data_IF_471188008730
#
_entry.id   IF_471188008730
#
_cell.length_a   1.000
_cell.length_b   1.000
_cell.length_c   1.000
_cell.angle_alpha   90.00
_cell.angle_beta   90.00
_cell.angle_gamma   90.00
#
_symmetry.space_group_name_H-M   'P 1'
#
loop_
_entity.id
_entity.type
_entity.pdbx_description
1 polymer ?
#
# COMPACT_ATOMS: atom_id res chain seq x y z
N UNK A 1 22.47 1.16 12.22
CA UNK A 1 23.74 0.52 12.65
C UNK A 1 24.22 1.28 13.63
N UNK A 2 24.25 2.46 13.93
CA UNK A 2 25.00 2.75 15.31
C UNK A 2 24.59 2.19 16.35
N UNK A 3 23.25 1.52 16.31
CA UNK A 3 22.69 0.76 17.79
C UNK A 3 23.24 -0.77 17.88
N UNK A 4 23.69 -1.43 16.00
CA UNK A 4 24.04 -2.19 16.64
C UNK A 4 25.45 -2.49 16.30
N UNK A 5 26.11 -1.93 16.03
CA UNK A 5 27.88 -1.37 16.79
C UNK A 5 27.78 -1.30 18.16
N UNK A 6 26.98 -0.21 18.66
CA UNK A 6 27.19 -0.36 20.25
C UNK A 6 26.32 -1.57 20.88
N UNK A 7 25.75 -2.23 20.11
CA UNK A 7 25.51 -3.90 20.91
C UNK A 7 26.30 -5.22 20.08
N UNK A 8 27.19 -4.56 19.46
CA UNK A 8 29.01 -5.15 19.22
C UNK A 8 28.17 -6.61 17.87
N UNK A 9 26.60 -6.09 17.62
CA UNK A 9 26.50 -7.08 16.21
C UNK A 9 27.05 -6.63 15.02
N UNK A 10 27.00 -7.63 14.07
CA UNK A 10 27.89 -6.94 13.23
C UNK A 10 26.78 -5.73 12.18
N UNK A 11 27.26 -5.37 11.37
CA UNK A 11 26.56 -4.30 10.41
C UNK A 11 26.16 -4.73 9.43
N UNK A 12 24.65 -4.73 9.36
CA UNK A 12 24.00 -4.89 8.51
C UNK A 12 23.66 -4.13 7.26
N UNK A 13 24.05 -4.42 5.93
CA UNK A 13 24.31 -3.57 4.53
C UNK A 13 22.41 -3.41 4.31
N UNK A 14 21.46 -2.77 4.88
CA UNK A 14 20.08 -2.95 5.04
C UNK A 14 20.01 -2.86 3.42
N UNK A 15 20.27 -1.81 2.93
CA UNK A 15 19.73 -1.31 1.55
C UNK A 15 20.67 -1.64 0.53
N UNK A 16 21.76 -1.72 0.81
CA UNK A 16 22.57 -2.33 -0.08
C UNK A 16 23.30 -3.93 0.11
N UNK A 17 22.56 -4.78 0.57
CA UNK A 17 22.11 -6.48 0.53
C UNK A 17 21.21 -6.65 -0.31
N UNK A 18 21.11 -7.27 -1.58
CA UNK A 18 20.43 -7.65 -2.51
C UNK A 18 19.29 -8.38 -1.58
N UNK A 19 19.21 -9.52 -0.98
CA UNK A 19 18.23 -10.05 -0.27
C UNK A 19 17.16 -9.35 0.93
N UNK A 20 17.58 -7.80 1.27
CA UNK A 20 17.28 -7.32 2.13
C UNK A 20 16.66 -5.78 1.75
N UNK A 21 16.97 -5.48 0.30
CA UNK A 21 16.88 -4.28 0.09
C UNK A 21 15.54 -4.23 0.12
N UNK A 22 14.75 -5.24 -0.74
CA UNK A 22 13.12 -5.03 -1.00
C UNK A 22 12.48 -5.41 0.33
N UNK A 23 12.88 -5.37 1.20
CA UNK A 23 11.79 -6.07 2.49
C UNK A 23 12.22 -4.75 3.32
N UNK A 24 13.73 -4.15 2.90
CA UNK A 24 13.70 -2.74 4.10
C UNK A 24 12.84 -1.58 3.23
N UNK A 25 12.63 -1.70 2.08
CA UNK A 25 11.71 -0.94 1.35
C UNK A 25 10.27 -1.41 1.48
N UNK A 26 10.06 -2.03 1.78
CA UNK A 26 8.57 -2.46 2.22
C UNK A 26 8.33 -2.06 3.62
N UNK A 27 9.22 -2.31 4.50
CA UNK A 27 9.34 -1.81 5.95
C UNK A 27 9.19 -0.14 6.11
N UNK A 28 9.82 0.52 5.11
CA UNK A 28 9.54 2.26 4.84
C UNK A 28 8.46 2.57 4.39
N UNK A 29 7.50 1.59 3.32
CA UNK A 29 6.40 2.28 2.96
C UNK A 29 5.57 1.75 4.20
N UNK A 30 5.60 0.62 4.40
CA UNK A 30 4.84 0.17 6.00
C UNK A 30 4.62 1.33 7.19
N UNK A 31 5.51 1.75 7.33
CA UNK A 31 5.72 2.80 8.25
C UNK A 31 5.13 4.15 8.09
N UNK A 32 5.36 4.44 6.64
CA UNK A 32 4.36 6.27 6.09
C UNK A 32 3.57 5.76 5.81
N UNK A 33 2.65 4.98 5.93
CA UNK A 33 1.15 4.21 6.12
C UNK A 33 0.18 5.24 7.03
N UNK A 34 1.25 6.38 7.64
CA UNK A 34 0.29 7.16 9.17
C UNK A 34 -1.31 7.68 8.45
N UNK A 35 -1.56 8.33 7.52
CA UNK A 35 -2.78 8.56 6.62
C UNK A 35 -3.98 7.70 6.74
N UNK A 36 -3.20 6.46 5.98
CA UNK A 36 -4.51 5.49 6.12
C UNK A 36 -4.74 5.20 7.39
N UNK A 37 -4.16 5.45 8.81
CA UNK A 37 -5.02 4.58 10.14
C UNK A 37 -5.57 6.29 10.53
N UNK A 38 -5.05 7.22 10.39
CA UNK A 38 -6.34 8.42 10.54
C UNK A 38 -7.45 8.55 9.99
N UNK A 39 -7.61 7.99 8.69
CA UNK A 39 -8.75 7.38 7.49
C UNK A 39 -9.17 6.49 8.47
N UNK A 40 -8.94 5.70 8.88
CA UNK A 40 -9.46 4.32 9.46
C UNK A 40 -9.50 4.51 11.11
N UNK A 41 -9.22 5.44 12.07
CA UNK A 41 -9.39 5.92 12.49
C UNK A 41 -11.15 7.12 12.82
N UNK A 42 -11.53 7.29 11.48
CA UNK A 42 -12.52 8.26 11.58
C UNK A 42 -13.37 7.60 11.18
N UNK A 43 -13.49 6.72 10.16
CA UNK A 43 -14.60 5.70 10.23
C UNK A 43 -15.13 4.65 11.29
N UNK A 44 -13.64 4.31 11.86
CA UNK A 44 -14.22 3.33 13.13
C UNK A 44 -15.04 4.41 14.40
N UNK A 45 -14.88 5.90 14.54
CA UNK A 45 -15.60 6.45 15.34
C UNK A 45 -17.25 6.81 14.97
N UNK A 46 -17.41 6.96 13.62
CA UNK A 46 -18.33 6.92 12.97
C UNK A 46 -19.26 5.43 13.08
N UNK A 47 -18.78 4.68 13.55
CA UNK A 47 -19.68 3.43 13.57
C UNK A 47 -20.79 3.66 14.88
N UNK A 48 -21.59 3.42 14.60
CA UNK A 48 -22.83 3.19 15.87
C UNK A 48 -22.44 2.37 16.80
N UNK A 49 -22.73 3.00 18.06
CA UNK A 49 -22.53 2.32 19.15
C UNK A 49 -23.45 1.02 19.28
N UNK A 50 -24.94 1.60 19.01
CA UNK A 50 -26.08 0.38 19.14
C UNK A 50 -25.85 -0.88 18.49
N UNK A 51 -24.75 -0.76 17.44
CA UNK A 51 -24.87 -2.12 17.01
C UNK A 51 -23.98 -2.95 17.76
N UNK A 52 -22.63 -2.46 18.48
CA UNK A 52 -22.11 -3.12 19.61
C UNK A 52 -22.57 -3.71 20.57
N UNK A 53 -23.65 -2.48 21.02
CA UNK A 53 -24.66 -2.68 22.32
C UNK A 53 -25.28 -4.10 21.85
N UNK A 54 -26.24 -4.12 21.04
CA UNK A 54 -27.18 -5.30 20.12
C UNK A 54 -26.46 -6.42 20.36
N UNK A 55 -24.87 -6.26 19.48
CA UNK A 55 -24.00 -7.85 19.56
C UNK A 55 -23.67 -8.31 21.22
N UNK A 56 -23.56 -7.51 21.74
CA UNK A 56 -23.30 -7.86 23.31
C UNK A 56 -24.44 -8.31 23.88
N UNK A 57 -25.59 -7.93 23.61
CA UNK A 57 -26.54 -8.28 24.43
C UNK A 57 -27.23 -9.96 23.52
N UNK A 58 -27.36 -10.16 22.31
CA UNK A 58 -26.95 -11.21 21.66
C UNK A 58 -25.67 -12.40 22.35
N UNK A 59 -24.65 -11.95 22.86
CA UNK A 59 -23.45 -13.07 23.29
C UNK A 59 -22.19 -12.60 22.47
N UNK A 60 -22.48 -11.92 21.39
CA UNK A 60 -21.18 -11.51 20.84
C UNK A 60 -19.80 -11.27 21.41
N UNK A 61 -18.92 -11.93 21.15
CA UNK A 61 -17.29 -11.88 21.43
C UNK A 61 -16.57 -10.81 20.56
N UNK A 62 -15.49 -10.45 20.99
CA UNK A 62 -14.82 -9.28 20.74
C UNK A 62 -14.82 -9.83 19.00
N UNK A 63 -14.41 -10.98 18.91
CA UNK A 63 -13.87 -11.52 17.75
C UNK A 63 -15.30 -11.63 16.85
N UNK A 64 -16.20 -11.71 16.99
CA UNK A 64 -17.84 -11.46 16.34
C UNK A 64 -17.84 -10.29 16.00
N UNK A 65 -17.85 -9.37 16.65
CA UNK A 65 -17.91 -7.70 16.72
C UNK A 65 -17.27 -7.37 15.98
N UNK A 66 -16.03 -7.50 15.90
CA UNK A 66 -14.80 -7.17 14.99
C UNK A 66 -15.18 -7.66 13.59
N UNK A 67 -15.43 -8.97 13.29
CA UNK A 67 -15.76 -9.20 12.06
C UNK A 67 -16.77 -8.96 11.27
N UNK A 68 -18.22 -8.80 12.20
CA UNK A 68 -19.30 -8.54 11.30
C UNK A 68 -19.77 -7.43 12.10
N UNK A 69 -19.16 -6.19 12.45
CA UNK A 69 -20.02 -4.96 12.36
C UNK A 69 -18.73 -4.40 12.03
N UNK A 70 -17.41 -4.02 12.26
CA UNK A 70 -16.52 -3.43 12.45
C UNK A 70 -15.89 -3.26 11.08
N UNK A 71 -15.41 -4.71 10.42
CA UNK A 71 -14.76 -4.86 9.42
C UNK A 71 -15.81 -4.25 8.04
N UNK A 72 -17.43 -4.78 8.03
CA UNK A 72 -17.79 -4.84 6.99
C UNK A 72 -18.26 -2.98 7.04
N UNK A 73 -18.63 -2.16 7.87
CA UNK A 73 -18.48 -1.00 7.78
C UNK A 73 -17.91 -0.41 7.74
N UNK A 74 -16.55 -1.00 7.78
CA UNK A 74 -14.56 -0.33 7.14
C UNK A 74 -14.49 -0.29 5.71
N UNK A 75 -16.10 -1.13 5.34
CA UNK A 75 -15.09 -1.74 3.22
C UNK A 75 -15.11 -0.80 3.03
N UNK A 76 -16.18 0.63 2.73
CA UNK A 76 -15.99 1.57 1.83
C UNK A 76 -14.49 2.25 1.93
N UNK A 77 -14.12 2.77 3.01
CA UNK A 77 -12.94 2.96 3.36
C UNK A 77 -11.32 1.88 3.06
N UNK A 78 -11.51 0.79 3.18
CA UNK A 78 -10.91 -0.69 2.93
C UNK A 78 -10.83 -0.60 1.29
N UNK A 79 -11.44 -0.21 0.72
CA UNK A 79 -12.20 0.16 -1.12
C UNK A 79 -10.73 1.35 -0.99
N UNK A 80 -11.29 2.09 -0.76
CA UNK A 80 -10.61 3.73 -1.03
C UNK A 80 -9.07 3.47 -0.85
N UNK A 81 -8.75 2.80 0.14
CA UNK A 81 -7.13 2.31 0.48
C UNK A 81 -6.58 1.82 -0.78
N UNK A 82 -7.18 0.59 -0.73
CA UNK A 82 -7.03 -0.26 -1.60
C UNK A 82 -6.63 0.44 -2.87
N UNK A 83 -7.42 1.56 -3.59
CA UNK A 83 -7.38 1.98 -4.84
C UNK A 83 -6.42 2.97 -5.02
N UNK A 84 -5.98 3.59 -3.84
CA UNK A 84 -5.25 4.49 -3.29
C UNK A 84 -3.74 4.12 -3.48
N UNK A 85 -3.82 3.11 -2.56
CA UNK A 85 -2.41 2.56 -2.38
C UNK A 85 -2.07 1.15 -3.78
N UNK A 86 -2.66 0.69 -4.09
CA UNK A 86 -2.40 0.31 -5.57
C UNK A 86 -1.72 1.13 -6.55
N UNK A 87 -2.55 2.10 -6.94
CA UNK A 87 -1.98 3.24 -7.50
C UNK A 87 -0.80 4.06 -6.64
N UNK A 88 -0.27 3.85 -5.93
CA UNK A 88 1.11 4.51 -5.32
C UNK A 88 1.66 3.74 -5.19
N UNK A 89 1.72 2.18 -4.99
CA UNK A 89 2.23 1.21 -5.38
C UNK A 89 3.16 1.20 -6.80
N UNK A 90 2.56 1.06 -7.81
CA UNK A 90 2.77 1.59 -9.01
C UNK A 90 3.46 2.64 -10.08
N UNK A 91 2.96 3.52 -8.55
CA UNK A 91 4.06 4.63 -9.30
C UNK A 91 4.86 4.93 -8.63
N UNK A 92 5.37 4.09 -7.49
CA UNK A 92 6.91 4.17 -6.80
C UNK A 92 7.73 4.32 -7.39
N UNK A 93 8.35 5.87 -7.09
CA UNK A 93 9.45 6.25 -7.88
C UNK A 93 10.55 6.73 -6.65
N UNK A 94 10.10 7.85 -5.78
CA UNK A 94 11.17 8.51 -5.00
C UNK A 94 11.77 7.50 -4.07
N UNK A 95 11.43 6.29 -3.46
CA UNK A 95 11.88 5.68 -2.86
C UNK A 95 13.40 4.62 -3.34
N UNK A 96 12.51 4.15 -4.00
CA UNK A 96 13.86 3.20 -4.81
C UNK A 96 14.52 4.29 -5.48
N UNK A 97 14.59 5.40 -6.32
CA UNK A 97 15.47 6.35 -6.89
C UNK A 97 16.22 6.69 -5.75
N UNK A 98 16.02 7.07 -4.60
CA UNK A 98 16.65 7.97 -3.40
C UNK A 98 17.82 7.12 -2.86
N UNK A 99 17.01 5.80 -2.18
CA UNK A 99 18.02 5.08 -1.30
C UNK A 99 18.80 4.11 -2.36
N UNK A 100 18.25 3.29 -3.15
CA UNK A 100 18.91 2.51 -3.91
C UNK A 100 19.10 2.55 -5.39
N UNK A 101 18.99 3.47 -5.97
CA UNK A 101 18.72 4.23 -7.21
C UNK A 101 18.60 2.40 -8.24
N UNK A 102 17.87 2.00 -8.02
CA UNK A 102 17.07 0.41 -8.18
C UNK A 102 17.26 -0.82 -7.82
N UNK A 103 18.83 -0.31 -7.15
CA UNK A 103 19.58 -1.65 -6.55
C UNK A 103 19.49 -2.29 -5.47
N UNK A 104 20.28 -3.44 -5.62
CA UNK A 104 21.11 -4.34 -5.95
C UNK A 104 20.75 -5.07 -6.89
N UNK A 105 21.58 -5.16 -7.90
CA UNK A 105 21.20 -6.21 -9.41
C UNK A 105 19.72 -5.57 -9.67
N UNK A 106 19.34 -4.51 -9.59
CA UNK A 106 18.06 -4.43 -10.35
C UNK A 106 16.85 -4.57 -8.90
N UNK A 107 16.95 -5.31 -8.15
CA UNK A 107 16.14 -5.79 -7.15
C UNK A 107 15.12 -4.79 -6.56
N UNK A 108 15.48 -3.64 -6.54
CA UNK A 108 14.19 -2.66 -6.39
C UNK A 108 13.97 -1.20 -7.51
N UNK A 109 14.36 -2.48 -8.65
CA UNK A 109 13.60 -1.53 -10.25
C UNK A 109 12.31 -1.99 -10.48
N UNK A 110 11.73 -0.51 -9.82
CA UNK A 110 10.47 -0.58 -9.84
C UNK A 110 9.84 0.28 -11.56
N UNK A 111 8.70 -0.06 -11.88
CA UNK A 111 8.56 0.42 -13.74
C UNK A 111 8.48 1.14 -13.81
N UNK A 112 7.75 2.23 -12.39
CA UNK A 112 8.08 3.75 -12.74
C UNK A 112 9.79 4.54 -12.38
N UNK A 113 10.64 3.66 -12.18
CA UNK A 113 12.06 3.77 -12.40
C UNK A 113 12.21 3.69 -13.25
N UNK A 114 12.27 2.51 -14.03
CA UNK A 114 12.63 1.89 -15.54
C UNK A 114 12.15 2.63 -16.49
N UNK A 115 10.97 3.12 -16.58
CA UNK A 115 10.16 4.23 -17.63
C UNK A 115 10.86 5.58 -17.47
N UNK A 116 11.14 5.79 -16.22
CA UNK A 116 12.07 7.44 -15.85
C UNK A 116 13.69 7.46 -16.17
N UNK A 117 13.93 6.37 -16.93
CA UNK A 117 15.07 5.97 -17.08
C UNK A 117 15.59 5.79 -18.54
N UNK A 118 14.19 5.38 -19.15
CA UNK A 118 14.26 5.39 -20.61
C UNK A 118 13.70 6.77 -21.34
N UNK A 119 12.93 7.76 -20.37
CA UNK A 119 12.99 9.00 -20.76
C UNK A 119 14.04 9.95 -20.55
N UNK A 120 14.70 10.01 -19.49
CA UNK A 120 15.05 10.71 -19.21
C UNK A 120 17.03 10.60 -19.09
N UNK A 121 17.15 9.36 -19.04
CA UNK A 121 18.59 8.94 -18.54
C UNK A 121 19.29 8.37 -20.16
N UNK A 122 18.42 7.65 -20.82
CA UNK A 122 19.15 6.72 -21.60
C UNK A 122 18.08 7.58 -23.21
N UNK A 123 17.01 8.61 -23.15
CA UNK A 123 16.30 8.99 -23.85
C UNK A 123 16.00 9.13 -25.27
N UNK A 124 15.56 7.51 -24.85
CA UNK A 124 14.51 6.53 -26.11
C UNK A 124 12.91 7.15 -25.53
N UNK A 125 12.93 8.28 -25.57
CA UNK A 125 11.59 8.79 -25.21
C UNK A 125 10.48 7.97 -25.95
N UNK A 126 10.32 7.73 -27.62
CA UNK A 126 9.31 7.10 -27.87
C UNK A 126 8.82 5.19 -27.00
N UNK A 127 10.13 5.06 -26.51
CA UNK A 127 9.59 3.86 -25.53
C UNK A 127 9.21 3.62 -24.39
N UNK A 128 9.89 5.33 -23.88
CA UNK A 128 9.34 5.62 -22.37
C UNK A 128 7.43 5.91 -22.47
N UNK A 129 7.44 6.56 -23.73
CA UNK A 129 5.63 6.52 -23.82
C UNK A 129 4.79 5.85 -24.10
N UNK A 130 5.64 4.64 -24.77
CA UNK A 130 5.06 3.36 -24.67
C UNK A 130 4.70 2.52 -23.14
N UNK A 131 5.63 2.53 -21.94
CA UNK A 131 6.07 2.17 -21.13
C UNK A 131 4.89 3.22 -20.24
N UNK A 132 4.31 4.52 -20.20
CA UNK A 132 3.70 5.27 -20.12
C UNK A 132 2.09 4.46 -19.91
N UNK A 133 1.98 4.27 -21.56
CA UNK A 133 1.06 3.51 -21.77
C UNK A 133 0.48 2.60 -21.24
N UNK A 134 1.38 1.73 -21.38
CA UNK A 134 1.27 0.30 -20.17
C UNK A 134 0.39 0.71 -18.82
N UNK A 135 1.72 1.24 -18.62
CA UNK A 135 1.21 1.37 -17.28
C UNK A 135 -0.14 2.09 -16.85
N UNK A 136 -0.38 3.40 -17.49
CA UNK A 136 -1.46 3.44 -17.36
C UNK A 136 -3.25 2.89 -17.66
N UNK A 137 -2.91 1.83 -18.56
CA UNK A 137 -3.81 0.72 -18.91
C UNK A 137 -3.77 0.05 -17.81
N UNK A 138 -2.54 -0.62 -17.10
CA UNK A 138 -2.95 -1.80 -15.89
C UNK A 138 -3.17 -1.33 -14.98
N UNK A 139 -2.92 0.35 -14.80
CA UNK A 139 -3.96 0.97 -13.23
C UNK A 139 -5.39 1.22 -13.53
N UNK A 140 -5.83 1.70 -14.75
CA UNK A 140 -7.19 1.49 -15.06
C UNK A 140 -7.63 0.04 -15.28
N UNK A 141 -7.11 -0.64 -16.08
CA UNK A 141 -7.60 -2.18 -15.74
C UNK A 141 -7.99 -2.51 -14.11
N UNK A 142 -6.61 -2.42 -13.38
CA UNK A 142 -6.40 -2.94 -12.13
C UNK A 142 -8.65 -1.92 -11.15
N UNK A 143 -8.15 -0.86 -11.50
CA UNK A 143 -9.05 0.50 -11.00
C UNK A 143 -10.58 -0.27 -10.83
N UNK A 144 -10.78 -0.52 -12.27
CA UNK A 144 -12.02 -1.36 -12.88
C UNK A 144 -12.87 -2.42 -12.35
N UNK A 145 -11.24 -3.24 -12.19
CA UNK A 145 -11.66 -4.98 -11.47
C UNK A 145 -11.96 -4.89 -10.47
N UNK A 146 -11.20 -3.79 -9.50
CA UNK A 146 -11.40 -3.77 -8.16
C UNK A 146 -13.00 -2.79 -7.87
N UNK A 147 -13.54 -1.97 -8.43
CA UNK A 147 -14.32 -1.11 -8.28
C UNK A 147 -15.85 -2.16 -8.84
N UNK A 148 -15.39 -3.02 -10.03
CA UNK A 148 -16.59 -4.42 -10.13
C UNK A 148 -16.64 -4.95 -8.87
N UNK A 149 -15.34 -5.31 -8.59
CA UNK A 149 -15.25 -6.54 -7.17
C UNK A 149 -16.46 -5.95 -5.85
N UNK A 150 -16.30 -4.78 -5.78
CA UNK A 150 -16.79 -3.55 -4.70
C UNK A 150 -18.09 -3.71 -4.58
N UNK A 151 -18.75 -3.50 -5.85
CA UNK A 151 -20.27 -3.55 -5.42
C UNK A 151 -21.19 -5.12 -4.85
N UNK A 152 -20.08 -6.17 -4.64
CA UNK A 152 -20.22 -7.39 -3.74
C UNK A 152 -19.56 -7.89 -2.50
N UNK A 153 -19.09 -6.62 -1.89
CA UNK A 153 -19.02 -6.92 -0.54
C UNK A 153 -18.46 -5.64 -0.17
N UNK A 154 -19.09 -4.18 -0.32
CA UNK A 154 -18.97 -2.72 0.14
C UNK A 154 -19.83 -2.41 0.96
N UNK A 155 -20.41 -2.22 1.85
CA UNK A 155 -21.25 -2.17 2.39
C UNK A 155 -21.42 -0.30 2.50
N UNK A 156 -22.87 0.25 2.26
CA UNK A 156 -22.55 1.29 2.61
C UNK A 156 -23.75 1.64 3.26
N UNK A 157 -23.24 2.17 4.44
CA UNK A 157 -24.43 2.22 5.61
C UNK A 157 -25.42 3.10 5.63
N UNK A 158 -26.21 3.30 4.41
CA UNK A 158 -27.66 4.16 4.27
C UNK A 158 -28.29 3.55 2.66
N UNK A 159 -28.13 2.05 2.62
CA UNK A 159 -28.86 1.26 1.98
C UNK A 159 -29.23 0.16 2.66
#
# INVERSE_FOLDING_TARGET
NAFLQGAGLPVIPFIANPGLAKPSLILIHMWAQGNAMVIFLATLQDVPRSLYEAATVDGANAWHKFRNITIPMCTPVILFNLVIGFIYGFQNFTLPWLLTGGGPNNATEFYSLFLYRNAFIFFRMGKASALAWILFIVIVLFTILLFRSSRRWVYYGGE
#
